data_IF_141192483591
#
_entry.id   IF_141192483591
#
_cell.length_a   1.000
_cell.length_b   1.000
_cell.length_c   1.000
_cell.angle_alpha   90.00
_cell.angle_beta   90.00
_cell.angle_gamma   90.00
#
_symmetry.space_group_name_H-M   'P 1'
#
loop_
_entity.id
_entity.type
_entity.pdbx_description
1 polymer ?
#
# COMPACT_ATOMS: atom_id res chain seq x y z
N UNK A 1 54.55 4.02 53.88
CA UNK A 1 52.74 4.62 53.12
C UNK A 1 51.54 3.70 53.05
N UNK A 2 51.76 2.85 53.30
CA UNK A 2 50.40 1.71 53.56
C UNK A 2 49.24 2.09 54.44
N UNK A 3 49.47 3.10 55.18
CA UNK A 3 48.64 3.71 56.11
C UNK A 3 47.65 4.31 55.85
N UNK A 4 48.00 5.41 55.42
CA UNK A 4 47.77 6.10 54.84
C UNK A 4 46.28 6.14 53.45
N UNK A 5 46.50 5.08 52.98
CA UNK A 5 45.61 4.32 51.55
C UNK A 5 44.50 3.50 52.49
N UNK A 6 44.78 2.87 53.62
CA UNK A 6 44.04 2.55 54.40
C UNK A 6 42.66 3.36 54.56
N UNK A 7 43.16 4.06 55.23
CA UNK A 7 42.23 5.55 56.02
C UNK A 7 41.19 6.26 55.01
N UNK A 8 41.86 5.99 54.08
CA UNK A 8 41.08 6.91 52.48
C UNK A 8 40.13 5.69 52.13
N UNK A 9 39.96 4.45 52.33
CA UNK A 9 39.47 3.92 51.89
C UNK A 9 38.16 3.01 52.88
N UNK A 10 38.84 2.99 54.31
CA UNK A 10 37.45 3.26 55.76
C UNK A 10 37.19 4.46 55.49
N UNK A 11 37.48 5.78 55.21
CA UNK A 11 36.69 7.12 54.93
C UNK A 11 35.24 6.67 53.50
N UNK A 12 35.83 6.73 52.85
CA UNK A 12 34.96 5.89 51.94
C UNK A 12 34.05 4.85 52.03
N UNK A 13 34.44 3.69 52.49
CA UNK A 13 33.58 3.13 52.68
C UNK A 13 32.65 3.49 53.53
N UNK A 14 32.73 3.85 54.75
CA UNK A 14 32.02 4.26 55.82
C UNK A 14 30.33 5.78 55.70
N UNK A 15 31.43 6.63 54.64
CA UNK A 15 30.80 7.36 53.39
C UNK A 15 29.38 7.16 52.54
N UNK A 16 29.67 5.76 51.93
CA UNK A 16 28.94 5.05 51.25
C UNK A 16 27.64 4.46 52.02
N UNK A 17 27.97 3.82 53.17
CA UNK A 17 27.47 3.71 53.61
C UNK A 17 26.43 4.27 54.78
N UNK A 18 26.35 5.10 54.57
CA UNK A 18 25.63 6.67 55.39
C UNK A 18 24.78 6.83 54.70
N UNK A 19 24.25 6.65 53.49
CA UNK A 19 23.85 7.45 52.21
C UNK A 19 22.75 6.39 51.64
N UNK A 20 22.38 5.07 52.36
CA UNK A 20 21.40 3.85 51.85
C UNK A 20 20.01 4.85 52.14
N UNK A 21 19.81 5.69 51.88
CA UNK A 21 18.47 6.17 51.83
C UNK A 21 17.65 4.92 51.17
N UNK A 22 17.12 3.73 51.26
CA UNK A 22 16.78 2.78 50.28
C UNK A 22 15.27 3.34 49.71
N UNK A 23 15.53 3.21 48.09
CA UNK A 23 13.83 3.75 48.32
C UNK A 23 13.16 3.01 48.36
N UNK A 24 11.96 3.65 48.93
CA UNK A 24 10.67 2.91 49.64
C UNK A 24 9.90 2.53 48.44
N UNK A 25 9.24 1.06 49.07
CA UNK A 25 8.18 0.38 48.03
C UNK A 25 7.22 1.10 47.59
N UNK A 26 7.07 2.37 48.59
CA UNK A 26 5.67 3.09 47.71
C UNK A 26 5.90 4.47 47.18
N UNK A 27 7.26 4.66 46.96
CA UNK A 27 7.85 5.46 45.50
C UNK A 27 7.40 4.87 44.57
N UNK A 28 8.26 3.74 44.65
CA UNK A 28 7.90 2.78 43.11
C UNK A 28 6.56 2.34 42.55
N UNK A 29 5.99 1.99 43.41
CA UNK A 29 3.71 1.88 43.38
C UNK A 29 3.35 3.11 43.17
N UNK A 30 3.75 4.22 43.23
CA UNK A 30 3.34 5.26 42.99
C UNK A 30 4.21 6.03 41.55
N UNK A 31 4.85 5.46 41.47
CA UNK A 31 5.85 6.01 40.09
C UNK A 31 5.24 4.60 39.18
N UNK A 32 4.94 3.40 39.23
CA UNK A 32 4.24 2.55 38.20
C UNK A 32 2.73 2.92 38.27
N UNK A 33 2.11 3.51 39.25
CA UNK A 33 0.82 3.70 39.11
C UNK A 33 0.53 5.24 38.11
N UNK A 34 1.55 6.75 38.50
CA UNK A 34 1.55 7.28 37.65
C UNK A 34 1.93 7.08 35.87
N UNK A 35 3.07 6.32 35.53
CA UNK A 35 3.54 5.38 34.58
C UNK A 35 1.97 5.04 33.93
N UNK A 36 1.84 4.34 34.75
CA UNK A 36 0.19 3.12 33.92
C UNK A 36 -0.84 4.18 33.71
N UNK A 37 -0.94 5.12 34.03
CA UNK A 37 -2.08 6.26 33.93
C UNK A 37 -1.86 7.17 32.48
N UNK A 38 -0.51 7.30 32.18
CA UNK A 38 0.16 7.91 31.19
C UNK A 38 0.15 6.96 30.13
N UNK A 39 0.49 5.48 30.36
CA UNK A 39 0.85 4.77 29.00
C UNK A 39 -0.70 4.49 28.67
N UNK A 40 -1.67 4.29 29.25
CA UNK A 40 -3.14 3.85 29.02
C UNK A 40 -3.70 4.84 27.86
N UNK A 41 -3.45 6.31 28.02
CA UNK A 41 -3.80 7.01 27.29
C UNK A 41 -2.84 7.64 25.73
N UNK A 42 -1.68 7.25 25.95
CA UNK A 42 -0.19 7.26 24.99
C UNK A 42 -0.25 6.73 24.28
N UNK A 43 -0.60 5.02 24.81
CA UNK A 43 -0.39 3.99 23.76
C UNK A 43 -1.26 3.72 22.39
N UNK A 44 -2.36 3.63 22.60
CA UNK A 44 -3.34 3.92 21.80
C UNK A 44 -2.94 4.81 20.48
N UNK A 45 -2.62 5.66 20.90
CA UNK A 45 -2.27 7.35 19.98
C UNK A 45 -1.32 6.85 19.45
N UNK A 46 0.24 6.32 20.17
CA UNK A 46 1.46 6.30 19.50
C UNK A 46 0.82 4.90 18.60
N UNK A 47 0.32 3.84 19.22
CA UNK A 47 0.46 2.91 17.74
C UNK A 47 -0.67 3.63 16.45
N UNK A 48 -2.09 4.23 16.53
CA UNK A 48 -2.25 5.01 15.09
C UNK A 48 -1.18 5.68 14.72
N UNK A 49 -0.34 6.70 15.48
CA UNK A 49 0.83 7.53 14.31
C UNK A 49 1.94 6.62 13.81
N UNK A 50 2.19 5.32 14.26
CA UNK A 50 3.30 4.39 14.02
C UNK A 50 2.67 3.57 12.48
N UNK A 51 1.17 3.33 12.93
CA UNK A 51 0.69 2.44 11.71
C UNK A 51 0.58 3.41 10.26
N UNK A 52 0.35 5.04 10.85
CA UNK A 52 0.25 5.76 9.51
C UNK A 52 2.01 6.45 8.89
N UNK A 53 2.43 6.16 9.96
CA UNK A 53 3.75 6.29 9.47
C UNK A 53 4.15 5.11 8.66
N UNK A 54 3.45 4.11 8.56
CA UNK A 54 4.11 2.65 7.63
C UNK A 54 3.68 3.15 6.36
N UNK A 55 1.99 2.98 6.70
CA UNK A 55 1.11 3.57 5.54
C UNK A 55 2.10 4.93 4.59
N UNK A 56 2.19 5.75 5.26
CA UNK A 56 3.15 6.96 4.34
C UNK A 56 4.50 6.52 3.88
N UNK A 57 5.20 5.33 4.56
CA UNK A 57 6.31 4.82 3.89
C UNK A 57 5.78 4.23 2.49
N UNK A 58 4.80 2.82 2.08
CA UNK A 58 4.44 2.62 1.27
C UNK A 58 3.59 4.01 0.32
N UNK A 59 3.17 4.83 0.70
CA UNK A 59 2.38 5.45 0.03
C UNK A 59 3.51 6.31 -0.95
N UNK A 60 4.72 7.02 -0.17
CA UNK A 60 6.29 7.34 -1.16
C UNK A 60 6.62 6.81 -1.90
N UNK A 61 6.88 4.97 -1.56
CA UNK A 61 7.51 4.09 -2.67
C UNK A 61 6.08 4.33 -3.93
N UNK A 62 5.26 4.23 -3.80
CA UNK A 62 4.19 4.37 -4.69
C UNK A 62 4.61 5.75 -5.66
N UNK A 63 4.16 6.99 -4.89
CA UNK A 63 4.66 7.92 -5.61
C UNK A 63 6.07 8.03 -5.77
N UNK A 64 6.84 7.29 -5.85
CA UNK A 64 8.09 7.57 -6.46
C UNK A 64 8.61 6.66 -7.39
N UNK A 65 7.46 5.04 -7.37
CA UNK A 65 7.59 4.15 -8.70
C UNK A 65 6.55 5.34 -9.68
N UNK A 66 5.60 5.88 -9.38
CA UNK A 66 4.30 6.50 -10.32
C UNK A 66 5.49 7.90 -11.40
N UNK A 67 6.17 8.53 -10.62
CA UNK A 67 6.89 9.25 -11.03
C UNK A 67 7.83 8.43 -12.35
N UNK A 68 8.66 7.41 -11.97
CA UNK A 68 9.49 6.90 -12.85
C UNK A 68 8.88 6.66 -13.84
N UNK A 69 7.44 5.78 -13.40
CA UNK A 69 6.64 5.82 -14.88
C UNK A 69 6.59 6.31 -15.49
N UNK A 70 5.72 7.59 -14.85
CA UNK A 70 5.80 8.92 -16.04
C UNK A 70 6.94 9.38 -16.59
N UNK A 71 7.79 9.35 -16.18
CA UNK A 71 9.04 9.52 -16.92
C UNK A 71 9.09 8.72 -18.31
N UNK A 72 9.18 7.56 -17.75
CA UNK A 72 9.12 6.40 -19.14
C UNK A 72 7.65 6.18 -20.37
N UNK A 73 7.00 7.01 -19.54
CA UNK A 73 6.07 7.23 -20.27
C UNK A 73 6.43 8.35 -21.47
N UNK A 74 6.52 9.46 -20.78
CA UNK A 74 7.35 10.92 -21.64
C UNK A 74 8.42 10.70 -22.56
N UNK A 75 9.34 9.26 -22.03
CA UNK A 75 10.41 9.15 -23.24
C UNK A 75 10.03 7.87 -24.48
N UNK A 76 9.44 7.07 -24.46
CA UNK A 76 8.44 6.32 -25.29
C UNK A 76 7.31 6.48 -25.87
N UNK A 77 5.84 7.04 -24.77
CA UNK A 77 4.47 7.35 -25.19
C UNK A 77 3.70 6.50 -24.81
N UNK A 78 3.90 5.31 -24.54
CA UNK A 78 3.21 4.14 -23.21
C UNK A 78 4.37 3.96 -22.48
N UNK A 79 3.71 3.13 -21.14
CA UNK A 79 3.84 2.23 -20.21
C UNK A 79 4.57 1.24 -20.64
N UNK A 80 4.66 0.79 -21.47
CA UNK A 80 5.23 -0.77 -22.28
C UNK A 80 6.59 -1.02 -21.57
N UNK A 81 7.44 -2.28 -21.10
CA UNK A 81 8.77 -2.44 -21.28
C UNK A 81 9.38 -1.78 -22.64
N UNK A 82 10.61 -1.03 -22.38
CA UNK A 82 10.97 -0.12 -23.26
C UNK A 82 11.96 -1.48 -24.04
N UNK A 83 11.95 -2.50 -23.99
CA UNK A 83 12.84 -3.53 -25.19
C UNK A 83 11.89 -3.97 -25.76
N UNK A 84 10.81 -4.86 -25.21
CA UNK A 84 9.89 -5.83 -25.75
C UNK A 84 8.44 -4.79 -26.02
N UNK A 85 8.24 -3.81 -25.72
CA UNK A 85 6.64 -2.83 -25.74
C UNK A 85 5.72 -4.01 -25.14
N UNK A 86 6.52 -4.74 -23.93
CA UNK A 86 4.98 -6.17 -23.70
C UNK A 86 4.22 -5.33 -22.43
N UNK A 87 2.96 -5.30 -22.84
CA UNK A 87 1.99 -4.69 -21.40
C UNK A 87 1.62 -6.20 -20.88
N UNK A 88 1.30 -5.92 -19.34
CA UNK A 88 1.06 -7.00 -18.80
C UNK A 88 1.82 -7.14 -17.47
N UNK A 89 2.13 -8.73 -17.34
CA UNK A 89 3.43 -8.95 -16.32
C UNK A 89 4.73 -9.12 -17.30
N UNK A 90 5.59 -7.74 -16.62
CA UNK A 90 6.58 -7.92 -17.41
C UNK A 90 7.55 -7.64 -16.40
N UNK A 91 8.77 -8.28 -16.21
CA UNK A 91 9.81 -8.35 -15.52
C UNK A 91 10.89 -7.17 -16.02
N UNK A 92 10.67 -7.18 -17.42
CA UNK A 92 11.54 -5.75 -18.19
C UNK A 92 10.75 -4.56 -17.25
N UNK A 93 9.79 -4.05 -17.36
CA UNK A 93 8.79 -3.44 -17.06
C UNK A 93 9.41 -2.43 -15.91
N UNK A 94 9.64 -3.41 -14.61
CA UNK A 94 9.49 -3.71 -13.36
C UNK A 94 11.11 -3.16 -13.13
N UNK A 95 12.31 -3.62 -14.12
CA UNK A 95 13.75 -3.70 -14.16
C UNK A 95 13.88 -2.05 -14.65
N UNK A 96 12.65 -1.34 -15.53
CA UNK A 96 13.28 -0.32 -16.59
C UNK A 96 12.69 0.61 -14.81
N UNK A 97 11.69 0.32 -14.43
CA UNK A 97 11.24 1.24 -13.19
C UNK A 97 12.48 1.49 -12.54
N UNK A 98 12.95 0.08 -12.15
CA UNK A 98 14.50 0.04 -10.90
C UNK A 98 15.65 1.04 -11.36
N UNK A 99 16.15 0.97 -12.47
CA UNK A 99 16.50 2.03 -13.14
C UNK A 99 16.59 3.54 -13.27
N UNK A 100 14.86 3.74 -12.89
CA UNK A 100 14.79 5.25 -12.91
C UNK A 100 14.73 5.40 -11.21
N UNK A 101 14.38 4.59 -10.07
CA UNK A 101 14.15 4.77 -8.92
C UNK A 101 14.68 3.24 -8.39
N UNK A 102 15.85 3.91 -8.54
CA UNK A 102 17.26 2.74 -7.67
C UNK A 102 16.75 2.38 -5.78
N UNK A 103 15.54 3.64 -5.34
CA UNK A 103 15.42 3.25 -4.09
C UNK A 103 14.06 2.43 -4.10
N UNK A 104 13.82 2.15 -4.62
CA UNK A 104 12.61 0.92 -4.61
C UNK A 104 12.71 -0.51 -5.24
N UNK A 105 12.77 -1.68 -4.67
CA UNK A 105 12.74 -3.01 -5.62
C UNK A 105 11.63 -2.93 -5.92
N UNK A 106 11.05 -2.42 -7.42
CA UNK A 106 10.03 -3.08 -8.68
C UNK A 106 10.47 -4.04 -8.89
N UNK A 107 9.14 -5.00 -8.74
CA UNK A 107 8.67 -6.67 -8.95
C UNK A 107 7.69 -6.34 -9.90
N UNK A 108 7.95 -7.70 -11.06
CA UNK A 108 6.77 -8.32 -12.06
C UNK A 108 5.33 -8.19 -11.36
N UNK A 109 4.43 -7.98 -12.19
CA UNK A 109 3.16 -7.38 -11.85
C UNK A 109 2.37 -8.81 -11.16
N UNK A 110 2.90 -10.45 -11.52
CA UNK A 110 2.72 -11.24 -10.34
C UNK A 110 3.21 -11.95 -9.22
N UNK A 111 4.29 -10.58 -9.07
CA UNK A 111 4.97 -10.71 -7.86
C UNK A 111 4.26 -10.11 -7.15
N UNK A 112 3.64 -10.39 -5.59
CA UNK A 112 3.17 -9.43 -4.66
C UNK A 112 4.45 -9.07 -3.90
N UNK A 113 3.63 -7.78 -2.98
CA UNK A 113 4.72 -6.91 -2.65
C UNK A 113 4.84 -7.56 -1.18
N UNK A 114 5.62 -7.17 -0.60
CA UNK A 114 5.84 -7.58 0.62
C UNK A 114 6.38 -6.74 1.97
N UNK A 115 6.88 -5.74 1.56
CA UNK A 115 7.51 -4.79 2.10
C UNK A 115 6.76 -3.21 1.36
N UNK A 116 7.03 -2.40 2.08
CA UNK A 116 7.04 -0.96 1.76
C UNK A 116 7.66 -0.81 0.36
N UNK A 117 8.84 -1.01 0.35
CA UNK A 117 10.22 -0.70 -0.63
C UNK A 117 9.49 -1.59 -1.55
N UNK A 118 9.33 -2.80 -1.36
CA UNK A 118 9.11 -4.02 -2.70
C UNK A 118 7.67 -3.53 -3.61
N UNK A 119 7.80 -2.98 -4.81
CA UNK A 119 6.55 -2.42 -5.18
C UNK A 119 6.49 -3.12 -6.64
N UNK A 120 5.23 -3.81 -6.85
CA UNK A 120 4.78 -4.79 -7.54
C UNK A 120 3.88 -3.65 -8.78
N UNK A 121 4.43 -3.83 -9.93
CA UNK A 121 4.53 -2.91 -11.09
C UNK A 121 3.58 -3.59 -12.90
N UNK A 122 2.57 -3.36 -12.94
CA UNK A 122 2.12 -3.38 -14.00
C UNK A 122 1.74 -2.35 -15.22
N UNK A 123 2.15 -2.33 -16.55
CA UNK A 123 1.50 -1.98 -17.43
C UNK A 123 0.35 -2.18 -18.07
N UNK A 124 -0.58 -1.65 -18.52
CA UNK A 124 -2.21 -2.04 -19.38
C UNK A 124 -2.57 -1.57 -20.10
N UNK A 125 -3.07 -2.89 -21.24
CA UNK A 125 -3.73 -2.41 -22.25
C UNK A 125 -4.78 -1.29 -22.34
N UNK A 126 -5.26 -0.72 -23.18
CA UNK A 126 -6.38 0.17 -23.03
C UNK A 126 -6.75 0.15 -24.75
N UNK A 127 -8.11 0.57 -24.65
CA UNK A 127 -8.86 0.54 -26.18
C UNK A 127 -9.73 2.41 -26.05
N UNK A 128 -9.80 2.38 -27.69
CA UNK A 128 -10.60 3.57 -27.99
C UNK A 128 -12.06 3.71 -27.64
N UNK A 129 -12.92 4.28 -27.44
CA UNK A 129 -14.35 4.72 -27.62
C UNK A 129 -14.68 3.30 -28.09
N UNK A 130 -13.98 3.26 -29.69
CA UNK A 130 -14.69 2.35 -30.42
C UNK A 130 -14.20 1.13 -30.79
N UNK A 131 -13.43 0.76 -29.42
CA UNK A 131 -12.57 -0.74 -29.15
C UNK A 131 -11.54 -0.97 -30.48
N UNK A 132 -10.81 0.26 -30.24
CA UNK A 132 -9.57 -0.21 -31.25
C UNK A 132 -8.20 -0.08 -29.99
N UNK A 133 -7.20 -1.17 -30.19
CA UNK A 133 -5.86 -0.81 -29.36
C UNK A 133 -5.45 -0.10 -29.51
N UNK A 134 -5.01 0.89 -28.47
CA UNK A 134 -4.17 2.02 -27.90
C UNK A 134 -2.91 1.93 -27.04
N UNK A 135 -2.23 0.50 -27.09
CA UNK A 135 -1.18 0.15 -26.51
C UNK A 135 -1.06 0.35 -24.66
N UNK A 136 -0.06 0.52 -24.15
CA UNK A 136 -0.23 0.48 -22.59
C UNK A 136 -0.56 2.01 -22.19
N UNK A 137 -1.64 2.35 -22.17
CA UNK A 137 -1.69 3.59 -22.41
C UNK A 137 -2.26 3.49 -20.22
N UNK A 138 -2.24 2.20 -19.39
CA UNK A 138 -2.23 2.24 -17.95
C UNK A 138 -1.23 2.23 -16.98
N UNK A 139 -1.30 2.20 -15.84
CA UNK A 139 -0.01 1.88 -15.32
C UNK A 139 -0.83 1.25 -13.79
N UNK A 140 -0.35 0.20 -13.12
CA UNK A 140 -0.70 -0.06 -11.99
C UNK A 140 0.44 -0.28 -10.90
N UNK A 141 0.59 0.50 -9.97
CA UNK A 141 1.24 -0.05 -8.94
C UNK A 141 1.08 -0.51 -7.67
N UNK A 142 1.55 -1.28 -6.74
CA UNK A 142 0.72 -2.00 -5.53
C UNK A 142 2.65 -2.12 -4.53
N UNK A 143 1.82 -1.56 -3.27
CA UNK A 143 2.91 -1.77 -1.82
C UNK A 143 2.54 -1.94 -0.55
N UNK A 144 2.69 -3.25 -0.05
CA UNK A 144 2.06 -3.95 1.06
C UNK A 144 2.86 -2.86 2.26
N UNK A 145 2.19 -2.42 2.74
CA UNK A 145 2.60 -1.56 4.47
C UNK A 145 3.10 -2.84 5.34
N UNK A 146 3.88 -1.43 6.16
CA UNK A 146 3.88 -2.73 7.77
C UNK A 146 3.09 -3.05 8.87
N UNK A 147 1.95 -2.04 8.10
CA UNK A 147 0.62 -1.95 9.28
C UNK A 147 -0.15 -3.00 8.41
N UNK A 148 -0.71 -4.07 7.56
CA UNK A 148 -1.14 -4.63 6.48
C UNK A 148 -2.09 -4.36 6.03
N UNK A 149 -1.69 -2.90 5.54
CA UNK A 149 -2.17 -2.58 4.72
C UNK A 149 -1.85 -2.24 3.06
N UNK A 150 -2.48 -2.90 2.23
CA UNK A 150 -1.74 -2.79 0.54
C UNK A 150 -2.58 -1.87 0.10
N UNK A 151 -1.60 -1.21 -0.48
CA UNK A 151 -1.73 0.81 -1.24
C UNK A 151 -1.47 -0.06 -2.55
N UNK A 152 -2.70 1.12 -3.52
CA UNK A 152 -3.16 0.73 -5.08
C UNK A 152 -2.11 1.93 -5.34
N UNK A 153 -1.56 2.24 -6.05
CA UNK A 153 -1.81 3.30 -7.22
C UNK A 153 -2.30 3.28 -8.66
N UNK A 154 -3.04 3.54 -9.19
CA UNK A 154 -3.34 3.82 -10.74
C UNK A 154 -3.23 4.67 -11.55
N UNK A 155 -2.84 4.99 -12.64
CA UNK A 155 -2.61 6.07 -13.59
C UNK A 155 -3.20 5.58 -15.02
N UNK A 156 -4.02 6.27 -15.78
CA UNK A 156 -4.63 5.89 -17.06
C UNK A 156 -4.76 7.15 -17.39
N UNK A 157 -4.48 7.34 -18.91
CA UNK A 157 -4.58 8.16 -20.04
C UNK A 157 -6.18 8.83 -20.27
N UNK A 158 -5.92 9.96 -20.52
CA UNK A 158 -7.10 10.45 -20.91
C UNK A 158 -7.96 9.82 -21.92
N UNK A 159 -9.46 9.34 -21.82
CA UNK A 159 -9.91 8.98 -23.17
C UNK A 159 -9.48 7.38 -23.56
N UNK A 160 -8.99 6.72 -22.45
CA UNK A 160 -8.59 5.35 -22.65
C UNK A 160 -9.05 4.58 -21.69
N UNK A 161 -10.15 3.40 -21.81
CA UNK A 161 -10.04 2.23 -21.40
C UNK A 161 -10.00 0.64 -21.36
N UNK A 162 -10.11 0.29 -20.05
CA UNK A 162 -9.68 -1.00 -20.44
C UNK A 162 -10.97 -2.31 -20.77
N UNK A 163 -10.42 -3.18 -20.78
CA UNK A 163 -11.50 -4.22 -21.91
C UNK A 163 -12.28 -4.64 -20.64
N UNK A 164 -13.38 -4.91 -20.93
CA UNK A 164 -14.43 -5.96 -20.22
C UNK A 164 -14.24 -7.64 -20.63
N UNK A 165 -12.83 -7.73 -21.17
CA UNK A 165 -13.41 -9.49 -21.79
C UNK A 165 -12.26 -10.45 -21.30
N UNK A 166 -11.57 -10.14 -20.08
CA UNK A 166 -10.79 -10.83 -19.25
C UNK A 166 -12.00 -11.15 -18.00
N UNK A 167 -12.06 -12.63 -18.06
CA UNK A 167 -12.67 -13.71 -16.73
C UNK A 167 -12.88 -13.11 -15.86
N UNK A 168 -14.21 -12.44 -15.42
CA UNK A 168 -13.89 -11.44 -13.88
C UNK A 168 -14.30 -9.87 -14.26
N UNK A 169 -14.33 -9.48 -15.35
CA UNK A 169 -14.70 -7.92 -15.55
C UNK A 169 -15.36 -6.91 -15.09
N UNK A 170 -16.25 -7.35 -13.86
CA UNK A 170 -17.31 -6.61 -13.05
C UNK A 170 -16.33 -5.82 -12.08
N UNK A 171 -15.20 -6.13 -11.68
CA UNK A 171 -14.79 -5.27 -10.19
C UNK A 171 -13.48 -4.72 -10.99
N UNK A 172 -13.28 -3.93 -12.20
CA UNK A 172 -12.19 -3.41 -12.16
C UNK A 172 -12.52 -1.87 -12.70
N UNK A 173 -11.68 -0.92 -12.54
CA UNK A 173 -12.21 0.51 -12.49
C UNK A 173 -12.26 1.67 -13.00
N UNK A 174 -12.41 0.82 -14.90
CA UNK A 174 -12.75 1.34 -15.77
C UNK A 174 -13.23 0.85 -17.14
N UNK A 175 -14.53 0.37 -17.19
CA UNK A 175 -14.68 -1.05 -18.35
C UNK A 175 -15.29 -0.32 -19.11
N UNK A 176 -14.90 -0.93 -20.45
CA UNK A 176 -16.10 -0.90 -21.84
C UNK A 176 -17.19 -1.69 -21.35
N UNK A 177 -17.93 -1.18 -21.26
CA UNK A 177 -19.28 -1.81 -21.33
C UNK A 177 -19.63 -3.08 -22.42
N UNK A 178 -19.95 -4.31 -22.19
CA UNK A 178 -20.59 -5.24 -23.04
C UNK A 178 -21.24 -4.64 -24.02
N UNK A 179 -20.85 -4.87 -25.58
CA UNK A 179 -21.77 -4.93 -26.57
C UNK A 179 -23.28 -5.34 -26.73
N UNK A 180 -24.17 -4.52 -26.44
CA UNK A 180 -25.36 -5.55 -26.73
C UNK A 180 -26.08 -5.57 -28.02
N UNK A 181 -25.79 -7.11 -28.49
CA UNK A 181 -26.66 -7.13 -29.98
C UNK A 181 -28.19 -7.20 -29.34
N UNK A 182 -29.35 -6.30 -30.12
CA UNK A 182 -29.60 -6.48 -31.44
C UNK A 182 -30.06 -5.25 -31.80
N UNK A 183 -29.59 -5.10 -33.10
CA UNK A 183 -30.68 -3.88 -34.05
C UNK A 183 -31.14 -2.42 -33.39
N UNK A 184 -30.44 -1.81 -33.79
CA UNK A 184 -30.39 -0.28 -33.67
C UNK A 184 -30.69 0.53 -32.11
N UNK A 185 -29.63 0.84 -31.62
CA UNK A 185 -29.51 1.84 -30.74
C UNK A 185 -27.99 2.04 -30.29
N UNK A 186 -27.20 3.24 -31.33
CA UNK A 186 -26.13 3.31 -30.89
C UNK A 186 -26.24 4.43 -30.17
N UNK A 187 -25.71 3.88 -28.61
CA UNK A 187 -25.10 4.58 -27.57
C UNK A 187 -24.77 3.94 -26.34
N UNK A 188 -23.93 3.61 -26.73
CA UNK A 188 -22.48 2.95 -25.48
C UNK A 188 -23.16 3.82 -24.36
N UNK A 189 -24.32 3.54 -23.02
CA UNK A 189 -24.10 4.70 -22.08
C UNK A 189 -22.92 4.06 -20.98
N UNK A 190 -22.28 4.41 -21.40
CA UNK A 190 -20.76 4.96 -20.58
C UNK A 190 -20.88 5.47 -19.48
N UNK A 191 -20.85 4.69 -18.61
CA UNK A 191 -20.44 5.44 -17.22
C UNK A 191 -19.29 6.12 -16.93
N UNK A 192 -19.39 7.57 -17.40
CA UNK A 192 -18.70 8.27 -17.03
C UNK A 192 -18.39 8.59 -15.41
N UNK A 193 -17.78 7.27 -14.40
CA UNK A 193 -16.42 7.65 -13.57
C UNK A 193 -15.49 7.07 -13.90
N UNK A 194 -15.45 8.82 -15.10
CA UNK A 194 -13.97 8.93 -15.26
C UNK A 194 -13.09 9.35 -13.86
N UNK A 195 -12.40 8.53 -13.15
CA UNK A 195 -11.23 8.90 -13.24
C UNK A 195 -9.91 8.85 -13.72
N UNK A 196 -10.26 9.19 -14.78
CA UNK A 196 -8.47 9.60 -15.66
C UNK A 196 -7.46 9.90 -14.92
N UNK A 197 -6.50 10.02 -15.02
CA UNK A 197 -5.28 10.19 -14.45
C UNK A 197 -4.93 9.44 -13.39
N UNK A 198 -4.52 10.42 -12.07
CA UNK A 198 -3.78 9.50 -10.86
C UNK A 198 -5.22 9.11 -10.12
N UNK A 199 -5.35 8.10 -9.35
CA UNK A 199 -5.97 7.44 -8.39
C UNK A 199 -5.36 6.54 -7.63
N UNK A 200 -6.09 6.51 -6.34
CA UNK A 200 -5.42 5.90 -5.36
C UNK A 200 -6.56 5.18 -4.56
N UNK A 201 -5.93 4.13 -4.10
CA UNK A 201 -6.74 3.27 -3.17
C UNK A 201 -5.84 2.08 -2.07
N UNK A 202 -6.64 1.86 -1.22
CA UNK A 202 -6.18 0.70 -0.22
C UNK A 202 -6.84 -0.43 0.00
N UNK A 203 -6.51 -1.33 0.55
CA UNK A 203 -6.93 -3.01 0.83
C UNK A 203 -6.59 -3.26 2.33
N UNK A 204 -7.08 -3.22 3.42
CA UNK A 204 -6.80 -4.04 4.42
C UNK A 204 -7.45 -4.47 5.23
N UNK A 205 -6.68 -5.67 6.35
CA UNK A 205 -6.91 -6.83 6.59
C UNK A 205 -7.57 -6.69 8.23
N UNK A 206 -8.87 -7.23 8.43
CA UNK A 206 -9.34 -7.42 9.32
C UNK A 206 -9.07 -8.63 9.81
N UNK A 207 -8.69 -8.47 11.18
CA UNK A 207 -8.04 -9.56 12.72
C UNK A 207 -9.17 -9.31 13.05
N UNK A 208 -10.00 -10.60 12.85
CA UNK A 208 -11.20 -10.88 13.52
C UNK A 208 -11.17 -10.40 15.20
N UNK A 209 -11.41 -9.70 15.26
CA UNK A 209 -11.89 -9.12 16.65
C UNK A 209 -13.50 -9.25 16.85
N UNK A 210 -14.00 -10.15 17.14
CA UNK A 210 -15.84 -10.36 17.20
C UNK A 210 -16.54 -11.07 16.06
N UNK A 211 -16.20 -10.51 14.41
CA UNK A 211 -17.06 -10.67 13.61
C UNK A 211 -16.50 -11.63 12.24
N UNK A 212 -15.73 -13.09 12.86
CA UNK A 212 -15.29 -13.98 12.28
C UNK A 212 -15.66 -14.51 10.73
N UNK A 213 -15.41 -13.21 10.26
CA UNK A 213 -15.25 -13.19 8.69
C UNK A 213 -13.54 -13.09 8.01
N UNK A 214 -13.60 -14.52 7.20
CA UNK A 214 -12.11 -14.75 6.92
C UNK A 214 -11.45 -14.21 5.49
N UNK A 215 -12.77 -13.65 5.27
CA UNK A 215 -12.28 -13.37 3.61
C UNK A 215 -11.46 -12.48 3.15
N UNK A 216 -11.21 -11.46 4.27
CA UNK A 216 -10.02 -10.49 4.13
C UNK A 216 -8.79 -10.47 5.12
N UNK A 217 -8.85 -11.57 5.30
CA UNK A 217 -6.95 -11.96 6.02
C UNK A 217 -5.64 -11.45 5.40
N UNK A 218 -5.14 -11.29 6.51
CA UNK A 218 -3.63 -10.30 6.18
C UNK A 218 -2.88 -10.99 5.13
N UNK A 219 -2.93 -12.42 4.96
CA UNK A 219 -2.50 -13.45 4.45
C UNK A 219 -3.08 -13.26 2.93
N UNK A 220 -4.38 -13.40 2.66
CA UNK A 220 -5.23 -13.06 1.22
C UNK A 220 -4.58 -11.91 0.78
N UNK A 221 -4.30 -10.69 1.85
CA UNK A 221 -4.34 -9.29 1.40
C UNK A 221 -2.78 -9.20 0.83
N UNK A 222 -1.65 -10.15 1.82
CA UNK A 222 -0.28 -9.79 1.54
C UNK A 222 -0.31 -10.80 -0.16
N UNK A 223 -1.09 -11.59 -0.76
CA UNK A 223 -1.04 -12.50 -1.79
C UNK A 223 -1.87 -11.72 -2.89
N UNK A 224 -2.90 -10.66 -2.20
CA UNK A 224 -3.38 -9.87 -3.73
C UNK A 224 -2.46 -8.51 -3.61
N UNK A 225 -1.58 -8.33 -3.05
CA UNK A 225 -1.58 -6.89 -3.16
C UNK A 225 0.08 -7.16 -4.35
N UNK A 226 -0.70 -6.87 -5.39
CA UNK A 226 0.29 -7.21 -6.38
C UNK A 226 -0.27 -6.49 -7.89
N UNK A 227 0.04 -6.39 -8.59
CA UNK A 227 -0.39 -5.34 -9.86
C UNK A 227 -1.32 -6.08 -10.81
N UNK A 228 -0.38 -7.09 -10.81
CA UNK A 228 -1.63 -8.00 -11.60
C UNK A 228 -3.19 -7.98 -11.29
N UNK A 229 -3.27 -8.55 -10.01
CA UNK A 229 -4.45 -8.56 -9.16
C UNK A 229 -5.29 -7.32 -9.26
N UNK A 230 -4.44 -6.21 -9.15
CA UNK A 230 -5.52 -4.86 -8.75
C UNK A 230 -5.61 -4.36 -10.19
N UNK A 231 -4.61 -4.91 -11.48
CA UNK A 231 -4.90 -4.25 -13.04
C UNK A 231 -5.43 -5.29 -13.98
N UNK A 232 -5.33 -6.50 -13.79
CA UNK A 232 -6.41 -7.35 -14.48
C UNK A 232 -7.49 -7.95 -14.09
N UNK A 233 -7.93 -7.96 -12.94
CA UNK A 233 -8.53 -8.32 -11.78
C UNK A 233 -8.05 -9.96 -11.85
N UNK A 234 -8.09 -10.46 -10.59
CA UNK A 234 -8.04 -12.03 -10.43
C UNK A 234 -9.11 -12.67 -11.27
N UNK A 235 -8.84 -13.87 -11.94
CA UNK A 235 -9.47 -14.90 -12.80
C UNK A 235 -9.29 -15.58 -11.89
N UNK A 236 -10.08 -15.41 -10.34
CA UNK A 236 -10.80 -16.54 -9.53
C UNK A 236 -11.05 -16.26 -8.20
N UNK A 237 -10.60 -14.69 -7.90
CA UNK A 237 -11.61 -14.47 -6.39
C UNK A 237 -11.81 -12.87 -6.50
N UNK A 238 -13.14 -12.70 -6.33
CA UNK A 238 -13.41 -11.17 -6.17
C UNK A 238 -13.42 -10.53 -4.50
N UNK A 239 -12.79 -11.64 -4.11
CA UNK A 239 -12.39 -11.14 -2.49
C UNK A 239 -10.78 -10.31 -2.32
N UNK A 240 -10.45 -9.31 -2.53
CA UNK A 240 -9.58 -8.27 -2.41
C UNK A 240 -8.89 -7.65 -3.60
N UNK A 241 -9.79 -7.26 -4.54
CA UNK A 241 -9.62 -6.16 -5.88
C UNK A 241 -10.73 -5.16 -5.77
N UNK A 242 -9.87 -3.83 -5.45
CA UNK A 242 -10.78 -2.27 -5.76
C UNK A 242 -11.25 -2.22 -6.49
N UNK A 243 -12.69 -1.94 -6.48
CA UNK A 243 -13.65 -1.38 -7.62
C UNK A 243 -13.22 -0.31 -7.82
N UNK A 244 -14.31 0.35 -9.07
CA UNK A 244 -13.72 1.67 -9.79
C UNK A 244 -14.48 2.82 -8.69
N UNK A 245 -15.27 2.43 -8.16
CA UNK A 245 -15.92 3.11 -7.47
C UNK A 245 -15.54 3.62 -6.08
N UNK A 246 -14.05 2.33 -5.64
CA UNK A 246 -13.39 2.58 -3.98
C UNK A 246 -12.17 3.40 -4.51
N UNK A 247 -11.91 3.81 -5.55
CA UNK A 247 -10.83 5.37 -6.01
C UNK A 247 -11.03 6.16 -5.97
N UNK A 248 -9.94 7.03 -4.77
CA UNK A 248 -9.93 8.46 -4.50
C UNK A 248 -8.19 8.62 -5.28
N UNK A 249 -8.98 10.59 -5.56
CA UNK A 249 -7.74 11.30 -6.16
C UNK A 249 -6.83 11.86 -5.48
N UNK A 250 -6.78 11.73 -4.55
CA UNK A 250 -5.38 11.45 -3.60
C UNK A 250 -5.38 10.14 -2.52
N UNK A 251 -3.82 10.41 -1.64
CA UNK A 251 -3.68 9.42 -0.29
C UNK A 251 -5.22 10.31 0.34
N UNK A 252 -5.76 9.14 1.23
CA UNK A 252 -6.07 8.91 2.42
C UNK A 252 -5.64 8.32 3.20
N UNK A 253 -5.45 9.46 4.43
CA UNK A 253 -4.82 8.25 5.59
C UNK A 253 -5.71 7.11 5.76
N UNK A 254 -5.60 5.89 6.55
CA UNK A 254 -6.31 5.24 7.38
C UNK A 254 -7.39 5.90 8.51
N UNK A 255 -8.36 6.00 7.85
CA UNK A 255 -9.00 6.49 9.22
C UNK A 255 -9.78 5.25 10.05
N UNK A 256 -9.46 5.32 11.72
CA UNK A 256 -10.10 4.30 12.69
C UNK A 256 -11.60 4.27 12.39
N UNK A 257 -12.25 3.64 11.31
CA UNK A 257 -13.22 2.98 11.57
C UNK A 257 -14.04 3.67 10.14
N UNK A 258 -13.19 3.88 8.99
CA UNK A 258 -13.31 4.35 7.56
C UNK A 258 -13.53 3.06 6.80
N UNK A 259 -14.73 2.14 6.52
CA UNK A 259 -14.82 1.00 5.53
C UNK A 259 -14.29 1.08 4.22
N UNK A 260 -12.74 0.60 3.98
CA UNK A 260 -12.30 0.49 3.08
C UNK A 260 -12.15 -0.76 2.74
N UNK A 261 -13.49 -1.24 2.48
CA UNK A 261 -13.76 -2.45 1.56
C UNK A 261 -15.57 -3.31 1.18
N UNK A 262 -15.70 -3.16 -0.48
CA UNK A 262 -16.90 -4.16 -0.22
C UNK A 262 -18.21 -3.87 0.14
N UNK A 263 -18.75 -2.86 -0.85
CA UNK A 263 -20.04 -2.42 -1.09
C UNK A 263 -19.87 -3.06 -2.87
#
# INVERSE_FOLDING_TARGET
MNSAITRIFKQAKAKIVKRESGFTLTELAIGMLVVGILASVAVPSFLGARNNAYDDEAQASLSAVLNAATILYQNQGDFSDATTAQCGDSATLAADIQKLEPGVDAVAASSSSTNPQVVSVQAAQTWSSNGELLGCQAFYATALSRSGSCWIVRFTVEGKFLSSTSTGASALPIQMAAPLNTQNSAVATWTLLQVNGKAFAYIRGRSTGADADNTNGLAAIGTACKALTQGTGSAGSTANVIKSTEFYTSWKDVQAGANGSNS
#
